data_IF_750119639450
#
_entry.id   IF_750119639450
#
_cell.length_a   1.000
_cell.length_b   1.000
_cell.length_c   1.000
_cell.angle_alpha   90.00
_cell.angle_beta   90.00
_cell.angle_gamma   90.00
#
_symmetry.space_group_name_H-M   'P 1'
#
loop_
_entity.id
_entity.type
_entity.pdbx_description
1 polymer ?
#
# COMPACT_ATOMS: atom_id res chain seq x y z
N UNK A 1 17.22 60.46 14.51
CA UNK A 1 15.86 59.11 13.51
C UNK A 1 16.52 58.39 14.45
N UNK A 2 15.75 57.75 15.29
CA UNK A 2 15.51 56.38 16.03
C UNK A 2 15.59 54.81 15.33
N UNK A 3 16.57 54.31 16.02
CA UNK A 3 16.77 52.68 15.29
C UNK A 3 15.27 51.96 15.59
N UNK A 4 14.28 51.39 14.65
CA UNK A 4 13.85 50.15 15.05
C UNK A 4 13.83 49.45 15.44
N UNK A 5 12.88 48.99 16.51
CA UNK A 5 13.41 47.98 17.86
C UNK A 5 12.98 46.45 16.76
N UNK A 6 14.16 45.50 17.48
CA UNK A 6 14.35 44.20 16.64
C UNK A 6 12.63 43.27 16.81
N UNK A 7 11.97 43.04 15.89
CA UNK A 7 10.98 41.99 16.65
C UNK A 7 11.12 40.36 16.61
N UNK A 8 11.42 40.48 17.71
CA UNK A 8 11.55 39.05 18.57
C UNK A 8 10.60 37.89 17.89
N UNK A 9 10.57 36.85 16.94
CA UNK A 9 10.24 35.85 17.01
C UNK A 9 8.89 35.60 17.91
N UNK A 10 8.46 35.46 19.01
CA UNK A 10 7.49 34.66 19.82
C UNK A 10 7.67 33.22 18.83
N UNK A 11 7.77 32.15 18.87
CA UNK A 11 7.09 30.98 18.71
C UNK A 11 5.73 31.07 18.64
N UNK A 12 5.09 30.62 17.16
CA UNK A 12 3.32 30.49 17.04
C UNK A 12 3.52 29.16 17.26
N UNK A 13 2.66 28.80 18.60
CA UNK A 13 2.35 28.17 19.38
C UNK A 13 0.61 27.29 18.17
N UNK A 14 1.24 26.22 16.87
CA UNK A 14 0.22 25.79 16.59
C UNK A 14 -0.59 25.02 17.23
N UNK A 15 -1.88 25.19 17.48
CA UNK A 15 -3.05 24.15 18.20
C UNK A 15 -2.76 22.68 17.64
N UNK A 16 -2.42 21.73 18.94
CA UNK A 16 -2.39 19.90 18.40
C UNK A 16 -3.94 20.23 18.12
N UNK A 17 -4.38 18.83 17.44
CA UNK A 17 -5.37 18.05 17.09
C UNK A 17 -5.40 17.05 17.80
N UNK A 18 -5.71 16.21 18.69
CA UNK A 18 -5.81 14.93 18.95
C UNK A 18 -7.15 14.29 18.66
N UNK A 19 -7.35 12.84 18.43
CA UNK A 19 -8.59 12.19 18.42
C UNK A 19 -8.45 11.41 19.54
N UNK A 20 -9.83 11.68 20.23
CA UNK A 20 -9.87 10.82 21.48
C UNK A 20 -11.30 10.50 21.52
N UNK A 21 -10.78 8.90 22.17
CA UNK A 21 -12.37 7.83 22.24
C UNK A 21 -12.97 8.26 23.61
N UNK A 22 -13.95 8.16 24.02
CA UNK A 22 -14.65 7.95 25.63
C UNK A 22 -15.84 7.00 24.89
N UNK A 23 -15.54 5.68 25.75
CA UNK A 23 -16.82 4.88 25.55
C UNK A 23 -17.19 4.62 24.15
N UNK A 24 -18.26 4.75 23.39
CA UNK A 24 -18.70 4.81 21.94
C UNK A 24 -18.49 5.88 21.20
N UNK A 25 -18.05 6.94 22.00
CA UNK A 25 -17.85 8.37 21.54
C UNK A 25 -16.22 8.44 21.15
N UNK A 26 -16.50 9.08 19.00
CA UNK A 26 -14.62 9.92 19.51
C UNK A 26 -14.77 11.41 19.17
N UNK A 27 -14.15 12.33 19.53
CA UNK A 27 -13.99 13.47 19.11
C UNK A 27 -12.79 14.16 19.01
N UNK A 28 -12.40 15.04 18.35
CA UNK A 28 -11.17 16.04 18.62
C UNK A 28 -11.03 16.96 19.27
N UNK A 29 -10.10 16.82 20.30
CA UNK A 29 -9.65 18.01 21.25
C UNK A 29 -8.72 18.34 20.94
N UNK A 30 -8.83 19.96 21.07
CA UNK A 30 -7.63 21.16 20.37
C UNK A 30 -6.83 21.39 21.87
N UNK A 31 -5.55 21.27 21.72
CA UNK A 31 -4.81 21.51 22.91
C UNK A 31 -3.58 22.72 22.32
N UNK A 32 -3.17 23.60 23.19
CA UNK A 32 -2.18 24.72 22.75
C UNK A 32 -0.74 23.98 23.12
N UNK A 33 -0.28 23.61 24.08
CA UNK A 33 0.47 22.39 24.63
C UNK A 33 0.37 21.18 24.54
N UNK A 34 1.08 20.26 24.99
CA UNK A 34 1.05 18.95 25.14
C UNK A 34 1.33 18.67 26.27
N UNK A 35 0.08 19.18 27.33
CA UNK A 35 0.03 19.04 28.62
C UNK A 35 -1.09 18.03 29.30
N UNK A 36 -1.05 17.01 29.79
CA UNK A 36 -1.67 16.02 30.06
C UNK A 36 -3.31 16.38 31.52
N UNK A 37 -2.86 17.70 31.63
CA UNK A 37 -3.69 18.02 33.03
C UNK A 37 -4.76 18.56 31.78
N UNK A 38 -4.44 19.83 31.07
CA UNK A 38 -5.00 20.55 30.11
C UNK A 38 -5.80 19.32 28.81
N UNK A 39 -5.36 18.45 28.78
CA UNK A 39 -5.59 17.58 27.71
C UNK A 39 -7.14 17.15 28.19
N UNK A 40 -6.62 16.22 29.73
CA UNK A 40 -7.93 15.95 30.39
C UNK A 40 -9.00 16.70 30.80
N UNK A 41 -9.16 18.26 31.24
CA UNK A 41 -9.73 19.18 31.28
C UNK A 41 -10.79 19.55 30.06
N UNK A 42 -10.12 19.24 28.89
CA UNK A 42 -10.47 19.83 27.14
C UNK A 42 -11.40 18.51 27.39
N UNK A 43 -10.59 17.29 27.45
CA UNK A 43 -11.39 16.32 27.35
C UNK A 43 -13.26 16.20 27.84
N UNK A 44 -13.04 16.34 28.88
CA UNK A 44 -13.72 16.43 30.24
C UNK A 44 -15.18 17.55 29.55
N UNK A 45 -14.42 18.55 29.44
CA UNK A 45 -15.65 19.54 28.73
C UNK A 45 -15.89 19.02 27.92
N UNK A 46 -15.04 18.41 26.64
CA UNK A 46 -15.76 18.40 25.16
C UNK A 46 -17.07 17.10 25.32
N UNK A 47 -16.90 16.10 26.34
CA UNK A 47 -17.49 15.36 26.52
C UNK A 47 -19.11 15.54 27.47
N UNK A 48 -18.80 16.41 28.20
CA UNK A 48 -19.78 16.57 29.19
C UNK A 48 -19.32 16.02 30.22
N UNK A 49 -18.53 15.52 30.48
CA UNK A 49 -18.36 14.24 31.86
C UNK A 49 -17.91 15.10 32.66
N UNK A 50 -17.93 15.03 34.11
CA UNK A 50 -17.04 15.78 35.41
C UNK A 50 -15.54 15.79 35.14
N UNK A 51 -15.07 17.17 36.01
CA UNK A 51 -13.79 16.39 36.11
C UNK A 51 -12.99 15.65 37.03
N UNK A 52 -12.65 14.42 36.53
CA UNK A 52 -12.28 13.67 37.41
C UNK A 52 -10.97 13.16 37.62
N UNK A 53 -10.20 12.63 38.71
CA UNK A 53 -8.61 12.79 38.38
C UNK A 53 -8.08 12.19 38.61
N UNK A 54 -8.63 11.18 39.63
CA UNK A 54 -8.20 9.56 40.56
C UNK A 54 -9.48 8.39 39.23
N UNK A 55 -8.55 7.48 39.35
CA UNK A 55 -9.02 6.46 38.44
C UNK A 55 -9.15 6.53 36.94
N UNK A 56 -8.13 7.39 35.87
CA UNK A 56 -8.38 7.79 34.58
C UNK A 56 -7.80 7.15 34.09
N UNK A 57 -7.53 5.81 33.18
CA UNK A 57 -6.54 5.77 32.27
C UNK A 57 -6.74 6.20 31.32
N UNK A 58 -5.70 6.43 30.36
CA UNK A 58 -5.31 7.15 29.14
C UNK A 58 -4.80 6.08 28.09
N UNK A 59 -4.97 5.32 27.42
CA UNK A 59 -4.65 4.43 26.05
C UNK A 59 -4.53 4.95 24.93
N UNK A 60 -3.22 4.22 24.56
CA UNK A 60 -2.75 4.83 22.47
C UNK A 60 -3.83 3.66 21.96
N UNK A 61 -3.30 4.03 20.61
CA UNK A 61 -4.17 2.79 19.44
C UNK A 61 -3.58 1.79 19.85
N UNK A 62 -2.75 1.18 20.35
CA UNK A 62 -2.39 -0.34 20.75
C UNK A 62 -2.48 -0.77 22.20
N UNK A 63 -3.41 0.25 22.62
CA UNK A 63 -3.96 0.06 24.12
C UNK A 63 -2.82 -0.38 25.68
N UNK A 64 -2.09 0.39 24.93
CA UNK A 64 -0.57 1.11 25.90
C UNK A 64 -0.73 2.26 26.77
N UNK A 65 -0.47 2.42 28.26
CA UNK A 65 -1.28 3.21 28.73
C UNK A 65 -0.37 4.47 28.67
N UNK A 66 -1.13 5.40 28.69
CA UNK A 66 -0.31 7.07 28.32
C UNK A 66 0.48 7.87 29.50
N UNK A 67 1.18 7.84 30.47
CA UNK A 67 1.53 8.48 31.66
C UNK A 67 1.66 9.70 31.37
N UNK A 68 1.70 11.18 32.13
CA UNK A 68 2.24 12.02 32.20
C UNK A 68 3.37 12.50 31.13
N UNK A 69 4.58 11.23 32.14
CA UNK A 69 6.21 11.74 30.96
C UNK A 69 5.86 11.30 29.81
N UNK A 70 5.25 10.65 29.24
CA UNK A 70 4.91 10.36 27.92
C UNK A 70 4.24 10.62 26.92
N UNK A 71 3.42 11.00 27.52
CA UNK A 71 2.22 11.86 26.89
C UNK A 71 3.02 13.01 26.08
N UNK A 72 3.96 13.58 26.36
CA UNK A 72 4.34 14.64 25.27
C UNK A 72 4.83 14.17 24.23
N UNK A 73 5.97 13.35 24.29
CA UNK A 73 6.26 12.23 23.02
C UNK A 73 5.00 11.99 22.13
N UNK A 74 3.97 11.26 22.84
CA UNK A 74 3.32 10.43 22.36
C UNK A 74 2.55 11.33 21.21
N UNK A 75 1.87 12.62 21.87
CA UNK A 75 1.13 13.66 21.32
C UNK A 75 1.89 14.47 19.48
N UNK A 76 3.09 14.84 20.63
CA UNK A 76 4.18 15.56 19.64
C UNK A 76 4.55 14.61 17.86
N UNK A 77 4.38 13.17 18.27
CA UNK A 77 4.57 12.43 16.85
C UNK A 77 3.56 12.61 16.07
N UNK A 78 3.57 13.04 14.72
CA UNK A 78 2.61 12.81 13.65
C UNK A 78 1.58 11.90 13.54
N UNK A 79 1.64 10.90 13.80
CA UNK A 79 0.95 9.63 13.92
C UNK A 79 0.24 9.27 15.37
N UNK A 80 0.03 10.16 16.67
CA UNK A 80 -0.54 9.74 17.52
C UNK A 80 -1.91 8.82 17.55
N UNK A 81 -2.46 8.51 16.82
CA UNK A 81 -3.95 7.41 16.43
C UNK A 81 -5.25 7.77 17.35
N UNK A 82 -5.40 7.49 18.02
CA UNK A 82 -7.07 7.39 19.01
C UNK A 82 -6.26 7.22 20.26
N UNK A 83 -6.34 8.55 21.13
CA UNK A 83 -6.44 8.19 22.45
C UNK A 83 -7.57 7.58 23.21
N UNK A 84 -7.54 6.54 23.90
CA UNK A 84 -9.07 5.79 24.37
C UNK A 84 -8.58 6.08 26.10
N UNK A 85 -9.72 6.89 26.73
CA UNK A 85 -10.32 7.29 28.11
C UNK A 85 -10.85 6.16 28.90
N UNK A 86 -10.74 5.14 29.69
CA UNK A 86 -11.03 4.83 30.91
C UNK A 86 -11.21 4.89 32.32
N UNK A 87 -12.36 4.63 32.35
CA UNK A 87 -12.72 4.54 34.61
C UNK A 87 -12.59 3.25 34.86
N UNK A 88 -11.50 3.58 36.18
CA UNK A 88 -11.58 2.48 37.14
C UNK A 88 -12.75 2.34 37.63
N UNK A 89 -13.62 1.08 36.44
CA UNK A 89 -14.71 0.69 37.26
C UNK A 89 -15.96 0.41 36.24
N UNK A 90 -15.75 0.53 34.86
CA UNK A 90 -16.12 -0.08 33.80
C UNK A 90 -15.39 -1.47 33.51
N UNK A 91 -16.53 -2.18 33.65
CA UNK A 91 -16.09 -3.79 33.58
C UNK A 91 -15.76 -3.77 32.10
N UNK A 92 -14.42 -4.78 32.05
CA UNK A 92 -13.95 -5.12 30.76
C UNK A 92 -15.13 -5.91 30.23
N UNK A 93 -15.71 -5.50 28.40
CA UNK A 93 -16.66 -6.40 27.88
C UNK A 93 -15.85 -7.31 27.47
N UNK A 94 -16.12 -8.30 28.18
CA UNK A 94 -16.39 -9.80 26.94
C UNK A 94 -17.25 -10.05 26.23
N UNK A 95 -17.22 -10.14 25.31
CA UNK A 95 -17.63 -10.67 24.09
C UNK A 95 -18.98 -11.66 24.55
N UNK A 96 -20.11 -11.58 24.61
CA UNK A 96 -21.50 -12.60 24.90
C UNK A 96 -21.23 -13.49 23.40
N UNK A 97 -21.52 -14.61 24.05
CA UNK A 97 -21.74 -15.60 23.06
C UNK A 97 -23.35 -15.70 23.07
N UNK A 98 -24.37 -15.84 21.39
CA UNK A 98 -25.48 -15.89 21.56
C UNK A 98 -26.04 -17.08 22.16
N UNK A 99 -26.36 -17.62 22.83
CA UNK A 99 -28.38 -17.66 22.72
C UNK A 99 -29.16 -17.63 23.73
N UNK A 100 -30.48 -16.84 23.57
CA UNK A 100 -32.06 -16.80 23.55
C UNK A 100 -32.40 -16.46 25.03
N UNK A 101 -33.33 -15.73 24.79
CA UNK A 101 -34.57 -15.16 25.80
C UNK A 101 -35.71 -15.01 25.25
N UNK A 102 -36.74 -16.09 25.47
CA UNK A 102 -37.89 -15.77 25.33
C UNK A 102 -38.79 -16.87 26.28
N UNK A 103 -39.29 -16.51 27.29
CA UNK A 103 -39.94 -17.89 28.60
C UNK A 103 -41.58 -17.16 28.17
N UNK A 104 -41.91 -18.16 28.40
CA UNK A 104 -43.57 -18.70 28.54
C UNK A 104 -43.98 -19.91 28.92
N UNK A 105 -43.99 -19.96 30.40
CA UNK A 105 -45.51 -20.81 31.00
C UNK A 105 -45.77 -21.89 31.14
N UNK A 106 -45.65 -22.70 31.72
CA UNK A 106 -46.19 -23.86 32.76
C UNK A 106 -47.03 -25.22 32.23
N UNK A 107 -46.17 -25.64 32.61
CA UNK A 107 -47.36 -27.22 33.78
C UNK A 107 -46.64 -28.80 34.13
N UNK A 108 -46.33 -28.64 35.52
CA UNK A 108 -46.41 -29.74 36.29
C UNK A 108 -45.97 -31.25 35.69
N UNK A 109 -45.20 -31.59 36.38
CA UNK A 109 -44.77 -33.14 37.25
C UNK A 109 -43.90 -33.78 36.83
N UNK A 110 -43.05 -34.01 38.05
CA UNK A 110 -41.96 -34.82 38.80
C UNK A 110 -42.68 -36.65 38.99
N UNK A 111 -42.47 -37.46 39.67
CA UNK A 111 -41.47 -37.85 39.85
C UNK A 111 -41.02 -39.62 39.37
N UNK A 112 -39.74 -39.47 39.80
CA UNK A 112 -38.61 -40.67 40.45
C UNK A 112 -38.46 -42.37 39.70
N UNK A 113 -37.07 -42.24 40.12
CA UNK A 113 -36.42 -43.19 40.33
C UNK A 113 -35.76 -44.01 39.46
N UNK A 114 -34.32 -44.10 39.87
CA UNK A 114 -33.45 -45.42 39.84
C UNK A 114 -32.37 -45.90 38.58
N UNK A 115 -31.50 -45.60 38.62
CA UNK A 115 -30.46 -46.29 38.03
C UNK A 115 -30.16 -47.70 39.04
N UNK A 116 -29.61 -48.90 39.26
CA UNK A 116 -27.69 -49.35 37.66
C UNK A 116 -28.84 -50.57 37.15
N UNK A 117 -27.31 -50.88 36.32
CA UNK A 117 -27.38 -52.29 35.83
C UNK A 117 -26.23 -52.22 34.71
N UNK A 118 -24.84 -52.28 34.49
CA UNK A 118 -24.14 -53.39 34.50
C UNK A 118 -23.70 -54.02 33.16
N UNK A 119 -22.46 -53.67 32.88
CA UNK A 119 -21.71 -54.47 31.81
C UNK A 119 -22.05 -54.28 30.68
N UNK A 120 -20.17 -53.88 29.75
CA UNK A 120 -19.54 -55.11 29.26
C UNK A 120 -19.61 -54.50 27.58
N UNK A 121 -18.27 -54.07 27.69
CA UNK A 121 -17.55 -53.93 26.67
C UNK A 121 -16.78 -55.53 26.13
N UNK A 122 -16.88 -55.41 24.32
CA UNK A 122 -15.57 -56.38 24.02
C UNK A 122 -14.81 -55.71 22.76
N UNK A 123 -13.46 -55.66 23.30
CA UNK A 123 -12.61 -54.91 21.76
C UNK A 123 -12.46 -55.76 21.10
N UNK A 124 -11.82 -55.70 19.90
CA UNK A 124 -10.92 -55.92 18.50
C UNK A 124 -11.48 -57.03 18.04
N UNK A 125 -11.67 -56.88 16.36
CA UNK A 125 -10.44 -56.93 15.35
C UNK A 125 -11.28 -56.83 14.28
N UNK A 126 -10.28 -56.43 13.50
CA UNK A 126 -10.02 -56.20 12.24
C UNK A 126 -10.91 -57.65 10.87
N UNK A 127 -11.60 -57.09 10.10
CA UNK A 127 -11.69 -58.02 8.62
C UNK A 127 -12.44 -57.26 7.42
N UNK A 128 -11.80 -57.00 6.45
CA UNK A 128 -12.50 -57.20 5.34
C UNK A 128 -14.21 -57.04 4.91
N UNK A 129 -15.16 -56.16 4.37
CA UNK A 129 -16.02 -56.48 3.35
C UNK A 129 -16.86 -55.20 3.19
N UNK A 130 -17.03 -54.69 2.12
CA UNK A 130 -17.69 -53.84 1.90
C UNK A 130 -18.83 -53.68 1.68
N UNK A 131 -19.40 -52.52 2.82
CA UNK A 131 -20.47 -51.71 3.22
C UNK A 131 -20.54 -50.52 2.70
N UNK A 132 -21.42 -50.16 1.49
CA UNK A 132 -21.43 -48.27 1.31
C UNK A 132 -22.06 -47.55 2.67
N UNK A 133 -20.89 -46.95 3.46
CA UNK A 133 -21.39 -46.00 4.39
C UNK A 133 -21.94 -45.29 3.35
N UNK A 134 -23.10 -44.95 3.11
CA UNK A 134 -24.49 -43.90 3.33
C UNK A 134 -23.48 -42.49 4.41
N UNK A 135 -22.70 -42.39 4.23
CA UNK A 135 -22.44 -40.57 4.89
C UNK A 135 -23.05 -40.09 4.27
N UNK A 136 -24.35 -39.22 5.55
CA UNK A 136 -24.90 -38.13 5.11
C UNK A 136 -23.79 -36.85 5.00
N UNK A 137 -23.48 -36.18 3.87
CA UNK A 137 -22.80 -35.56 3.99
C UNK A 137 -23.06 -34.13 4.37
N UNK A 138 -23.19 -34.02 6.07
CA UNK A 138 -23.58 -32.85 6.28
C UNK A 138 -22.50 -32.04 5.65
N UNK A 139 -23.07 -30.68 5.41
CA UNK A 139 -22.31 -29.49 4.75
C UNK A 139 -21.10 -29.21 6.06
N UNK A 140 -21.24 -29.16 7.39
CA UNK A 140 -20.36 -29.33 8.23
C UNK A 140 -19.12 -29.74 7.98
N UNK A 141 -19.61 -31.52 8.08
CA UNK A 141 -18.33 -32.65 8.11
C UNK A 141 -17.29 -32.20 6.89
N UNK A 142 -17.90 -32.06 5.64
CA UNK A 142 -17.27 -31.64 4.31
C UNK A 142 -16.21 -30.31 4.74
N UNK A 143 -16.82 -29.36 5.47
CA UNK A 143 -15.80 -28.76 5.34
C UNK A 143 -14.87 -28.71 6.14
N UNK A 144 -14.87 -29.46 7.70
CA UNK A 144 -13.99 -29.95 8.57
C UNK A 144 -13.34 -31.20 8.00
N UNK A 145 -13.44 -31.29 7.10
CA UNK A 145 -12.46 -32.27 6.36
C UNK A 145 -11.91 -31.98 5.48
N UNK A 146 -12.08 -31.11 4.81
CA UNK A 146 -11.38 -29.81 3.98
C UNK A 146 -10.47 -29.07 4.60
N UNK A 147 -10.68 -28.69 5.82
CA UNK A 147 -9.89 -27.91 6.61
C UNK A 147 -8.89 -28.83 7.11
N UNK A 148 -8.80 -30.28 8.03
CA UNK A 148 -8.18 -31.26 7.97
C UNK A 148 -7.22 -31.01 7.13
N UNK A 149 -7.33 -31.60 5.98
CA UNK A 149 -6.73 -32.22 4.77
C UNK A 149 -5.62 -30.45 4.63
N UNK A 150 -6.31 -29.38 4.66
CA UNK A 150 -5.28 -28.13 4.08
C UNK A 150 -4.64 -28.03 5.08
N UNK A 151 -4.91 -28.26 6.26
CA UNK A 151 -3.92 -28.17 7.82
C UNK A 151 -2.98 -28.95 7.46
N UNK A 152 -2.60 -30.16 7.37
CA UNK A 152 -2.28 -31.43 7.57
C UNK A 152 -1.28 -31.22 5.92
N UNK A 153 -1.70 -30.23 4.70
CA UNK A 153 -0.65 -30.35 3.71
C UNK A 153 0.03 -29.07 4.03
N UNK A 154 -0.18 -27.71 5.04
CA UNK A 154 0.67 -26.89 5.55
C UNK A 154 2.24 -27.45 6.16
N UNK A 155 1.47 -27.93 7.01
CA UNK A 155 2.36 -28.40 7.94
C UNK A 155 3.21 -29.70 7.23
N UNK A 156 2.64 -30.18 6.74
CA UNK A 156 3.64 -31.15 6.11
C UNK A 156 4.81 -30.49 5.10
N UNK A 157 4.55 -29.39 4.85
CA UNK A 157 5.27 -28.65 3.48
C UNK A 157 6.18 -28.40 4.84
N UNK A 158 6.08 -27.45 6.01
CA UNK A 158 6.81 -26.54 7.23
C UNK A 158 7.82 -27.61 7.67
N UNK A 159 7.25 -28.84 7.95
CA UNK A 159 7.87 -29.79 9.17
C UNK A 159 9.42 -30.22 7.42
N UNK A 160 8.96 -30.38 5.94
CA UNK A 160 10.09 -30.86 4.90
C UNK A 160 10.90 -29.96 4.83
N UNK A 161 10.58 -28.63 4.77
CA UNK A 161 11.63 -27.13 4.05
C UNK A 161 12.12 -26.52 5.07
N UNK A 162 13.65 -26.46 4.54
CA UNK A 162 14.30 -25.95 5.27
C UNK A 162 13.91 -23.98 6.15
N UNK A 163 14.18 -23.93 7.52
CA UNK A 163 13.33 -23.18 8.25
C UNK A 163 11.81 -22.80 8.58
N UNK A 164 11.41 -24.11 8.26
CA UNK A 164 9.79 -24.24 8.40
C UNK A 164 9.86 -24.65 9.78
N UNK A 165 11.03 -25.55 10.75
CA UNK A 165 11.15 -25.66 11.90
C UNK A 165 10.70 -24.35 12.88
N UNK A 166 11.77 -23.49 12.61
CA UNK A 166 11.66 -21.88 13.40
C UNK A 166 10.10 -21.26 12.94
N UNK A 167 9.38 -20.98 11.83
CA UNK A 167 8.45 -20.44 12.15
C UNK A 167 7.40 -21.34 12.90
N UNK A 168 7.06 -22.64 13.17
CA UNK A 168 6.14 -23.56 13.65
C UNK A 168 6.92 -23.76 15.26
N UNK A 169 7.84 -23.19 15.79
CA UNK A 169 8.75 -22.81 16.93
C UNK A 169 8.60 -21.13 17.77
N UNK A 170 8.44 -20.34 16.38
CA UNK A 170 7.84 -19.10 16.90
C UNK A 170 6.36 -19.01 16.96
N UNK A 171 5.54 -19.60 16.28
CA UNK A 171 4.10 -19.78 16.13
C UNK A 171 3.42 -20.49 17.82
N UNK A 172 4.31 -21.66 17.88
CA UNK A 172 4.55 -22.44 19.54
C UNK A 172 4.36 -21.58 20.38
N UNK A 173 5.29 -20.49 20.44
CA UNK A 173 6.06 -20.02 21.65
C UNK A 173 5.24 -18.64 21.69
N UNK A 174 4.76 -17.87 21.10
CA UNK A 174 4.01 -16.13 21.04
C UNK A 174 2.91 -16.36 20.70
N UNK A 175 1.97 -17.74 20.01
CA UNK A 175 0.75 -17.48 19.11
C UNK A 175 0.92 -16.60 17.94
N UNK A 176 1.93 -15.76 17.68
CA UNK A 176 1.63 -15.31 16.62
C UNK A 176 3.07 -15.30 15.80
N UNK A 177 3.05 -14.68 14.45
CA UNK A 177 4.28 -14.68 13.53
C UNK A 177 4.59 -13.44 13.42
N UNK A 178 5.54 -12.82 13.42
CA UNK A 178 6.35 -11.54 13.29
C UNK A 178 6.23 -11.26 11.35
N UNK A 179 6.51 -10.15 11.05
CA UNK A 179 6.13 -10.33 9.34
C UNK A 179 7.23 -10.61 8.77
N UNK A 180 8.43 -10.87 9.09
CA UNK A 180 9.52 -11.87 8.37
C UNK A 180 9.30 -12.57 8.61
N UNK A 181 8.69 -13.70 9.50
CA UNK A 181 8.08 -14.86 9.55
C UNK A 181 7.14 -15.60 8.50
N UNK A 182 6.03 -14.38 8.55
CA UNK A 182 4.55 -14.94 7.60
C UNK A 182 5.82 -14.93 6.25
N UNK A 183 6.61 -13.62 6.04
CA UNK A 183 6.92 -13.56 4.45
C UNK A 183 7.67 -14.81 4.01
N UNK A 184 8.65 -15.56 4.46
CA UNK A 184 9.25 -16.54 4.66
C UNK A 184 8.52 -17.89 4.63
N UNK A 185 7.56 -17.93 5.17
CA UNK A 185 6.44 -18.91 5.14
C UNK A 185 5.74 -18.92 3.97
N UNK A 186 4.78 -18.30 3.54
CA UNK A 186 4.82 -17.92 2.07
C UNK A 186 5.54 -18.22 1.11
N UNK A 187 6.93 -17.78 1.14
CA UNK A 187 7.97 -17.88 0.06
C UNK A 187 7.96 -19.61 0.09
N UNK A 188 7.65 -20.47 1.21
CA UNK A 188 8.10 -21.75 1.32
C UNK A 188 6.79 -22.30 0.58
N UNK A 189 5.83 -22.23 0.99
CA UNK A 189 4.80 -22.72 0.58
C UNK A 189 4.54 -22.48 -0.84
N UNK A 190 4.51 -21.25 -1.28
CA UNK A 190 4.38 -20.35 -3.01
C UNK A 190 5.75 -21.70 -3.57
N UNK A 191 7.25 -21.98 -3.04
CA UNK A 191 7.65 -22.29 -3.87
C UNK A 191 7.31 -23.67 -3.79
N UNK A 192 6.66 -24.90 -3.16
CA UNK A 192 6.39 -26.17 -3.01
C UNK A 192 5.40 -25.93 -3.47
N UNK A 193 4.16 -25.06 -3.79
CA UNK A 193 3.14 -25.10 -4.70
C UNK A 193 3.56 -24.74 -6.31
N UNK A 194 4.31 -24.20 -6.57
CA UNK A 194 4.86 -23.91 -8.02
C UNK A 194 5.77 -25.22 -8.58
N UNK A 195 6.33 -25.73 -7.56
CA UNK A 195 7.62 -26.68 -7.52
C UNK A 195 6.52 -28.57 -8.04
N UNK A 196 5.11 -28.70 -7.31
CA UNK A 196 4.06 -29.65 -7.56
C UNK A 196 3.39 -29.39 -8.80
N UNK A 197 2.75 -27.79 -8.77
CA UNK A 197 1.63 -27.48 -9.91
C UNK A 197 2.20 -26.78 -10.91
N UNK A 198 3.25 -26.95 -11.39
CA UNK A 198 3.93 -25.83 -12.32
C UNK A 198 3.87 -24.47 -11.93
N UNK A 199 4.19 -23.10 -12.59
CA UNK A 199 4.37 -22.00 -13.10
C UNK A 199 2.96 -21.30 -12.29
N UNK A 200 1.95 -21.89 -12.94
CA UNK A 200 0.36 -21.19 -12.87
C UNK A 200 -0.34 -22.37 -11.58
N UNK A 201 -0.62 -22.40 -10.79
CA UNK A 201 -1.76 -23.05 -9.79
C UNK A 201 -2.64 -23.29 -9.97
N UNK A 202 -3.61 -23.98 -10.01
CA UNK A 202 -5.26 -23.84 -9.99
C UNK A 202 -5.87 -22.90 -9.16
N UNK A 203 -6.75 -22.36 -9.24
CA UNK A 203 -8.21 -21.76 -8.55
C UNK A 203 -7.81 -22.51 -6.81
N UNK A 204 -8.18 -23.70 -7.03
CA UNK A 204 -8.50 -24.84 -5.97
C UNK A 204 -6.88 -24.88 -4.85
N UNK A 205 -6.02 -25.25 -5.70
CA UNK A 205 -4.75 -25.21 -4.83
C UNK A 205 -4.62 -24.16 -4.06
N UNK A 206 -4.67 -22.61 -4.47
CA UNK A 206 -4.55 -21.72 -3.81
C UNK A 206 -5.58 -21.22 -2.79
N UNK A 207 -6.46 -22.25 -3.22
CA UNK A 207 -7.73 -21.88 -1.70
C UNK A 207 -7.20 -23.00 -1.15
N UNK A 208 -6.65 -24.33 -0.89
CA UNK A 208 -6.80 -24.95 -0.18
C UNK A 208 -5.03 -24.56 0.78
N UNK A 209 -4.18 -24.11 0.02
CA UNK A 209 -2.52 -23.59 0.97
C UNK A 209 -3.05 -22.26 1.63
N UNK A 210 -4.41 -21.40 1.35
CA UNK A 210 -4.76 -19.95 2.06
C UNK A 210 -5.54 -20.41 2.97
N UNK A 211 -6.23 -21.94 2.61
CA UNK A 211 -7.64 -22.32 4.07
C UNK A 211 -6.34 -22.92 4.89
N UNK A 212 -5.36 -23.83 4.47
CA UNK A 212 -4.52 -24.42 5.51
C UNK A 212 -3.49 -23.53 6.68
N UNK A 213 -2.68 -22.27 6.02
CA UNK A 213 -2.12 -21.39 6.60
C UNK A 213 -3.23 -20.98 7.79
N UNK A 214 -4.47 -20.48 7.61
CA UNK A 214 -5.21 -19.67 8.45
C UNK A 214 -5.87 -20.89 9.71
N UNK A 215 -5.71 -22.65 9.19
CA UNK A 215 -6.29 -23.43 9.84
C UNK A 215 -4.95 -23.69 11.00
N UNK A 216 -3.60 -23.59 10.56
CA UNK A 216 -2.58 -23.93 10.88
C UNK A 216 -2.47 -22.74 12.03
N UNK A 217 -2.51 -21.78 11.84
CA UNK A 217 -1.99 -20.35 12.40
C UNK A 217 -3.31 -19.44 12.76
N UNK A 218 -4.55 -19.18 13.42
CA UNK A 218 -4.97 -18.94 13.47
C UNK A 218 -5.31 -17.47 13.83
N UNK A 219 -4.39 -17.13 14.11
CA UNK A 219 -3.84 -16.11 14.54
C UNK A 219 -3.85 -15.16 13.75
N UNK A 220 -3.68 -15.67 12.45
CA UNK A 220 -3.59 -15.37 10.88
C UNK A 220 -4.66 -14.77 9.69
N UNK A 221 -5.45 -15.38 10.63
CA UNK A 221 -7.06 -15.31 10.35
C UNK A 221 -7.76 -14.25 9.80
N UNK A 222 -8.08 -13.48 8.95
CA UNK A 222 -8.95 -12.10 9.18
C UNK A 222 -10.22 -12.33 9.25
N UNK A 223 -10.67 -11.89 10.62
CA UNK A 223 -12.04 -11.74 11.77
C UNK A 223 -13.30 -11.09 10.58
N UNK A 224 -12.34 -10.34 9.57
CA UNK A 224 -13.65 -9.40 8.74
C UNK A 224 -13.80 -10.21 7.46
N UNK A 225 -13.14 -11.35 7.24
CA UNK A 225 -13.59 -11.81 5.67
C UNK A 225 -14.31 -13.21 6.22
N UNK A 226 -15.04 -13.33 5.10
CA UNK A 226 -15.94 -14.85 5.09
C UNK A 226 -15.66 -16.43 5.36
N UNK A 227 -14.57 -16.46 4.86
CA UNK A 227 -13.47 -17.28 5.53
C UNK A 227 -12.32 -17.14 6.23
N UNK A 228 -11.62 -16.13 6.20
CA UNK A 228 -10.92 -15.64 6.76
C UNK A 228 -9.13 -16.27 6.04
N UNK A 229 -9.56 -16.47 4.85
CA UNK A 229 -8.13 -16.93 4.01
C UNK A 229 -8.09 -15.95 2.87
N UNK A 230 -9.07 -14.76 3.03
CA UNK A 230 -9.24 -13.95 1.23
C UNK A 230 -7.72 -13.01 1.23
N UNK A 231 -7.73 -12.73 2.62
CA UNK A 231 -6.17 -11.83 1.89
C UNK A 231 -4.89 -12.57 1.76
N UNK A 232 -5.00 -14.42 1.64
CA UNK A 232 -3.94 -14.96 1.36
C UNK A 232 -4.37 -15.49 -0.25
N UNK A 233 -5.23 -16.00 -0.44
CA UNK A 233 -6.13 -15.97 -1.40
C UNK A 233 -7.84 -15.76 -1.99
N UNK A 234 -8.03 -14.78 -2.07
CA UNK A 234 -9.35 -14.73 -2.70
C UNK A 234 -9.73 -15.07 -4.03
N UNK A 235 -10.58 -16.11 -3.84
CA UNK A 235 -10.93 -16.94 -5.25
C UNK A 235 -11.78 -15.98 -5.90
N UNK A 236 -12.71 -15.00 -5.65
CA UNK A 236 -13.49 -14.17 -6.32
C UNK A 236 -13.11 -13.06 -7.53
N UNK A 237 -11.88 -12.74 -6.43
CA UNK A 237 -11.32 -11.59 -7.16
C UNK A 237 -10.08 -12.30 -8.04
N UNK A 238 -9.27 -13.72 -7.50
CA UNK A 238 -8.10 -14.07 -7.92
C UNK A 238 -6.99 -13.10 -7.24
N UNK A 239 -7.28 -12.68 -6.65
CA UNK A 239 -5.91 -11.71 -5.77
C UNK A 239 -5.41 -12.58 -4.09
N UNK A 240 -4.89 -11.51 -3.70
CA UNK A 240 -3.93 -12.18 -2.07
C UNK A 240 -2.70 -12.42 -2.29
N UNK A 241 -2.04 -12.54 -1.13
CA UNK A 241 -0.38 -12.63 -1.05
C UNK A 241 -0.08 -13.79 -1.47
N UNK A 242 -0.74 -15.15 -2.10
CA UNK A 242 -0.13 -16.10 -2.15
C UNK A 242 -0.40 -16.02 -3.52
N UNK A 243 -1.51 -15.13 -4.76
CA UNK A 243 -1.30 -15.20 -6.06
C UNK A 243 -0.35 -13.89 -6.32
N UNK A 244 -0.35 -13.24 -5.53
CA UNK A 244 0.35 -11.86 -5.63
C UNK A 244 2.08 -12.69 -5.67
N UNK A 245 2.42 -13.34 -4.72
CA UNK A 245 4.08 -13.90 -4.76
C UNK A 245 3.83 -15.12 -6.10
N UNK A 246 3.35 -15.58 -6.60
CA UNK A 246 3.43 -16.65 -7.56
C UNK A 246 3.52 -16.00 -9.37
N UNK A 247 2.84 -14.75 -8.80
CA UNK A 247 2.95 -13.70 -10.09
C UNK A 247 4.45 -12.77 -9.95
N UNK A 248 4.66 -12.37 -8.78
CA UNK A 248 6.47 -12.02 -8.91
C UNK A 248 7.06 -12.68 -8.95
N UNK A 249 7.37 -14.10 -8.63
CA UNK A 249 8.10 -14.99 -8.99
C UNK A 249 8.33 -15.83 -10.40
N UNK A 250 6.97 -15.91 -11.27
CA UNK A 250 7.02 -16.05 -12.55
C UNK A 250 7.51 -14.78 -13.31
N UNK A 251 7.49 -13.29 -12.76
CA UNK A 251 7.84 -12.42 -13.29
C UNK A 251 9.55 -12.07 -13.25
N UNK A 252 9.84 -12.83 -12.06
CA UNK A 252 11.64 -12.71 -11.87
C UNK A 252 12.25 -14.18 -12.24
N UNK A 253 11.37 -15.13 -12.36
CA UNK A 253 11.93 -16.16 -13.41
C UNK A 253 11.85 -15.84 -14.57
N UNK A 254 10.75 -15.50 -15.59
CA UNK A 254 11.22 -15.03 -16.73
C UNK A 254 12.14 -13.67 -17.09
N UNK A 255 12.34 -12.90 -15.76
CA UNK A 255 13.26 -12.11 -16.29
C UNK A 255 14.78 -12.49 -16.18
N UNK A 256 15.08 -13.40 -15.49
CA UNK A 256 16.11 -14.46 -15.31
C UNK A 256 16.37 -15.71 -16.46
N UNK A 257 15.69 -15.83 -17.07
CA UNK A 257 15.57 -16.43 -18.03
C UNK A 257 15.84 -15.61 -19.33
N UNK A 258 15.47 -14.60 -19.61
CA UNK A 258 15.64 -13.19 -20.07
C UNK A 258 17.33 -13.07 -19.98
N UNK A 259 17.54 -12.43 -19.05
CA UNK A 259 18.75 -12.61 -19.17
C UNK A 259 20.07 -13.66 -19.08
N UNK A 260 19.69 -15.06 -19.22
CA UNK A 260 20.44 -16.09 -19.23
C UNK A 260 20.70 -16.19 -20.85
N UNK A 261 19.33 -15.14 -21.51
CA UNK A 261 19.35 -15.80 -23.18
C UNK A 261 20.49 -13.96 -23.67
N UNK A 262 20.58 -13.27 -23.21
CA UNK A 262 21.10 -11.84 -23.21
C UNK A 262 22.84 -12.04 -23.28
N UNK A 263 23.27 -13.14 -21.96
CA UNK A 263 24.66 -13.28 -22.50
C UNK A 263 25.41 -14.30 -23.62
N UNK A 264 24.21 -14.13 -24.16
CA UNK A 264 25.11 -15.05 -25.86
C UNK A 264 25.16 -13.67 -26.77
N UNK A 265 24.90 -12.57 -26.58
CA UNK A 265 24.54 -11.48 -27.59
C UNK A 265 25.11 -10.39 -27.28
N UNK A 266 25.81 -9.47 -27.71
CA UNK A 266 26.16 -8.11 -27.60
C UNK A 266 24.69 -7.16 -27.50
N UNK A 267 24.52 -6.46 -26.62
CA UNK A 267 23.34 -5.54 -26.46
C UNK A 267 21.99 -5.91 -26.50
N UNK A 268 21.40 -5.84 -25.44
CA UNK A 268 20.54 -4.84 -24.82
C UNK A 268 20.13 -4.75 -23.67
N UNK A 269 19.97 -3.95 -22.71
CA UNK A 269 19.20 -4.08 -21.83
C UNK A 269 17.79 -2.67 -21.84
N UNK A 270 17.18 -3.28 -20.85
CA UNK A 270 15.81 -2.27 -20.43
C UNK A 270 14.91 -2.39 -20.55
N UNK A 271 13.52 -3.53 -20.75
CA UNK A 271 12.52 -3.05 -20.34
C UNK A 271 11.94 -2.71 -19.15
N UNK A 272 12.19 -1.28 -19.23
CA UNK A 272 11.70 -0.58 -18.24
C UNK A 272 11.04 0.51 -18.83
N UNK A 273 10.40 0.75 -19.90
CA UNK A 273 9.38 1.51 -20.57
C UNK A 273 8.36 2.34 -19.71
N UNK A 274 7.58 3.18 -20.41
CA UNK A 274 6.37 3.75 -20.26
C UNK A 274 5.23 2.67 -20.21
N UNK A 275 5.04 1.71 -21.65
CA UNK A 275 4.59 0.96 -21.46
C UNK A 275 4.19 0.00 -20.79
N UNK A 276 4.97 -0.16 -19.72
CA UNK A 276 4.80 -1.28 -18.35
C UNK A 276 3.21 -0.85 -18.28
N UNK A 277 2.00 -1.60 -18.21
CA UNK A 277 0.75 -1.75 -18.02
C UNK A 277 0.58 -1.45 -16.55
N UNK A 278 0.47 -0.59 -16.52
CA UNK A 278 0.12 -0.05 -14.67
C UNK A 278 -1.65 -0.46 -14.64
N UNK A 279 -2.09 -1.59 -14.16
CA UNK A 279 -3.90 -1.70 -14.04
C UNK A 279 -3.92 -0.49 -12.80
N UNK A 280 -4.79 0.33 -13.64
CA UNK A 280 -5.12 1.46 -13.08
C UNK A 280 -6.35 1.18 -12.91
N UNK A 281 -7.41 0.65 -11.58
CA UNK A 281 -8.42 0.37 -11.28
C UNK A 281 -9.16 1.41 -11.96
N UNK A 282 -9.81 1.17 -13.41
CA UNK A 282 -10.73 2.26 -13.52
C UNK A 282 -12.11 2.18 -12.84
N UNK A 283 -11.66 3.56 -12.13
CA UNK A 283 -13.14 4.09 -11.75
C UNK A 283 -14.36 4.36 -12.68
N UNK A 284 -15.59 4.19 -12.45
CA UNK A 284 -16.32 4.10 -14.26
C UNK A 284 -15.94 5.87 -13.86
N UNK A 285 -16.07 6.03 -15.49
CA UNK A 285 -16.10 7.43 -16.02
C UNK A 285 -17.29 8.15 -15.30
N UNK A 286 -17.57 9.06 -14.60
CA UNK A 286 -18.25 9.68 -13.79
C UNK A 286 -17.98 11.13 -14.37
N UNK A 287 -18.89 11.44 -15.59
CA UNK A 287 -19.02 12.87 -16.26
C UNK A 287 -19.13 14.02 -14.92
N UNK A 288 -18.02 14.30 -14.68
CA UNK A 288 -18.36 15.93 -13.81
C UNK A 288 -18.58 16.84 -14.86
N UNK A 289 -19.78 17.47 -14.41
CA UNK A 289 -20.43 18.54 -15.14
C UNK A 289 -19.46 20.03 -14.81
N UNK A 290 -19.52 21.05 -15.66
CA UNK A 290 -18.99 21.66 -15.55
C UNK A 290 -18.77 22.71 -14.57
N UNK A 291 -19.89 22.70 -13.22
CA UNK A 291 -20.03 22.57 -12.05
C UNK A 291 -19.15 22.63 -11.18
N UNK A 292 -19.02 21.29 -11.13
CA UNK A 292 -18.50 20.30 -10.58
C UNK A 292 -16.60 20.27 -10.55
N UNK A 293 -16.46 21.29 -9.07
CA UNK A 293 -15.23 21.42 -8.13
C UNK A 293 -14.42 19.71 -8.57
N UNK A 294 -13.24 19.40 -9.10
CA UNK A 294 -12.61 18.46 -8.94
C UNK A 294 -12.08 17.96 -7.31
N UNK A 295 -11.60 19.47 -6.51
CA UNK A 295 -11.36 19.24 -5.23
C UNK A 295 -12.21 19.18 -4.15
N UNK A 296 -13.95 19.35 -4.76
CA UNK A 296 -14.77 18.68 -3.47
C UNK A 296 -14.95 17.00 -4.45
N UNK A 297 -14.83 16.83 -5.40
CA UNK A 297 -14.82 15.20 -5.86
C UNK A 297 -14.06 14.14 -5.29
N UNK A 298 -12.94 14.36 -5.32
CA UNK A 298 -11.35 14.20 -5.17
C UNK A 298 -10.85 14.97 -4.30
N UNK A 299 -11.41 15.27 -2.78
CA UNK A 299 -10.37 15.72 -1.42
C UNK A 299 -9.70 15.32 -1.09
N UNK A 300 -9.01 14.15 -1.60
CA UNK A 300 -7.76 14.21 -1.21
C UNK A 300 -6.22 14.87 -1.95
N UNK A 301 -6.80 15.56 -3.12
CA UNK A 301 -5.96 16.19 -3.40
C UNK A 301 -5.90 17.94 -2.92
N UNK A 302 -6.45 18.34 -1.72
CA UNK A 302 -6.61 19.34 -0.98
C UNK A 302 -5.26 18.43 -0.12
N UNK A 303 -5.48 18.10 0.39
CA UNK A 303 -4.26 17.52 1.92
C UNK A 303 -3.06 16.65 1.25
N UNK A 304 -3.08 16.18 0.41
CA UNK A 304 -2.38 15.38 -0.27
C UNK A 304 -1.11 16.16 -1.06
N UNK A 305 -0.24 16.86 -0.48
CA UNK A 305 0.83 17.42 -1.32
C UNK A 305 1.55 15.94 -2.90
N UNK A 306 1.72 16.70 -3.92
CA UNK A 306 2.49 15.92 -4.48
C UNK A 306 2.01 14.47 -4.87
N UNK A 307 1.12 13.86 -5.26
CA UNK A 307 0.45 12.71 -5.30
C UNK A 307 1.91 12.15 -6.22
N UNK A 308 2.99 12.27 -7.34
CA UNK A 308 3.74 11.59 -7.75
C UNK A 308 5.04 11.76 -7.01
N UNK A 309 5.30 12.70 -6.19
CA UNK A 309 6.40 12.79 -5.23
C UNK A 309 6.05 11.96 -4.02
N UNK A 310 5.18 12.19 -3.62
CA UNK A 310 4.43 11.15 -2.25
C UNK A 310 4.68 9.37 -2.80
N UNK A 311 4.21 9.14 -4.11
CA UNK A 311 4.81 8.24 -3.96
C UNK A 311 6.00 7.58 -4.36
N UNK A 312 6.84 8.58 -4.71
CA UNK A 312 8.22 8.66 -5.23
C UNK A 312 8.88 7.92 -3.55
N UNK A 313 8.37 8.88 -2.56
CA UNK A 313 8.87 9.19 -1.19
C UNK A 313 8.59 7.78 -0.73
N UNK A 314 7.21 7.17 -0.95
CA UNK A 314 7.04 5.94 -0.25
C UNK A 314 7.69 4.94 -0.86
N UNK A 315 8.41 5.07 -2.13
CA UNK A 315 9.17 3.68 -2.90
C UNK A 315 10.47 4.19 -2.25
N UNK A 316 11.17 4.80 -2.61
CA UNK A 316 12.51 5.24 -2.26
C UNK A 316 12.88 6.07 -1.35
N UNK A 317 11.95 6.35 -0.17
CA UNK A 317 12.61 7.16 1.40
C UNK A 317 12.51 9.10 0.70
N UNK A 318 12.35 9.57 1.81
CA UNK A 318 12.31 10.84 1.70
C UNK A 318 13.89 11.48 1.61
N UNK A 319 14.91 10.76 2.09
CA UNK A 319 16.50 11.09 1.92
C UNK A 319 17.07 10.79 0.37
N UNK A 320 16.04 10.12 -0.57
CA UNK A 320 16.58 10.01 -1.92
C UNK A 320 15.49 10.77 -2.79
N UNK A 321 14.00 10.71 -2.64
CA UNK A 321 13.08 11.23 -3.19
C UNK A 321 13.60 12.90 -4.14
N UNK A 322 14.16 13.82 -2.99
CA UNK A 322 14.28 14.99 -3.30
C UNK A 322 15.88 15.04 -3.90
N UNK A 323 16.41 14.10 -3.79
CA UNK A 323 17.94 14.50 -4.32
C UNK A 323 18.28 14.99 -5.72
N UNK A 324 17.05 14.07 -6.39
CA UNK A 324 17.41 15.10 -7.88
C UNK A 324 16.74 16.47 -7.81
N UNK A 325 16.04 16.75 -7.65
CA UNK A 325 15.57 18.26 -7.31
C UNK A 325 16.99 19.28 -6.87
N UNK A 326 17.23 18.73 -5.67
CA UNK A 326 18.42 19.56 -4.80
C UNK A 326 19.67 19.58 -5.93
N UNK A 327 20.00 18.18 -6.46
CA UNK A 327 21.37 18.37 -6.85
C UNK A 327 20.96 18.45 -8.70
N UNK A 328 19.81 19.02 -8.86
CA UNK A 328 19.58 18.86 -10.18
C UNK A 328 20.55 20.23 -11.07
N UNK A 329 19.92 22.03 -10.25
CA UNK A 329 20.81 23.11 -10.94
C UNK A 329 22.34 22.93 -10.41
N UNK A 330 22.57 22.69 -9.19
CA UNK A 330 24.00 22.57 -8.88
C UNK A 330 25.17 21.42 -9.25
N UNK A 331 24.29 20.07 -10.32
CA UNK A 331 25.28 19.09 -10.51
C UNK A 331 24.75 18.40 -11.27
N UNK A 332 23.51 17.80 -11.75
CA UNK A 332 22.96 17.10 -12.92
C UNK A 332 22.86 18.15 -14.03
N UNK A 333 22.47 19.24 -13.97
CA UNK A 333 22.39 19.75 -15.23
C UNK A 333 23.62 20.08 -15.73
N UNK A 334 24.54 20.45 -15.07
CA UNK A 334 25.88 20.74 -15.64
C UNK A 334 26.61 19.87 -16.24
N UNK A 335 26.70 18.44 -15.77
CA UNK A 335 27.03 17.08 -15.96
C UNK A 335 26.19 16.28 -17.38
N UNK A 336 24.57 16.78 -17.44
CA UNK A 336 24.47 16.63 -18.85
C UNK A 336 24.64 17.38 -19.79
N UNK A 337 25.01 18.78 -20.23
CA UNK A 337 25.10 19.64 -20.70
C UNK A 337 26.52 19.67 -21.21
N UNK A 338 27.51 19.14 -20.12
CA UNK A 338 28.90 18.48 -20.47
C UNK A 338 28.75 17.06 -21.12
N UNK A 339 28.20 16.43 -21.16
CA UNK A 339 27.90 15.29 -21.66
C UNK A 339 27.66 15.41 -23.47
N UNK A 340 26.63 16.40 -23.35
CA UNK A 340 25.99 16.39 -25.02
C UNK A 340 26.84 17.32 -25.45
N UNK A 341 27.88 18.09 -24.71
CA UNK A 341 28.90 18.85 -25.35
C UNK A 341 30.18 17.59 -26.48
N UNK A 342 30.20 16.71 -26.10
CA UNK A 342 30.36 15.43 -26.72
C UNK A 342 29.87 14.55 -27.69
N UNK A 343 28.67 15.12 -27.86
CA UNK A 343 27.68 14.15 -29.16
C UNK A 343 28.81 15.01 -30.38
N UNK A 344 28.33 14.04 -31.57
CA UNK A 344 28.76 14.86 -32.83
C UNK A 344 27.62 16.09 -32.68
N UNK A 345 27.79 17.19 -33.72
CA UNK A 345 27.01 18.70 -33.68
C UNK A 345 25.89 18.49 -34.39
N UNK A 346 24.88 18.88 -34.19
CA UNK A 346 24.22 18.87 -35.05
C UNK A 346 23.00 20.10 -34.81
N UNK A 347 22.22 20.62 -35.58
CA UNK A 347 21.53 22.01 -35.24
C UNK A 347 20.63 21.72 -33.96
N UNK A 348 20.06 20.57 -33.75
CA UNK A 348 19.06 20.66 -32.87
C UNK A 348 20.05 20.49 -31.36
N UNK A 349 21.13 19.77 -31.51
CA UNK A 349 21.81 19.69 -30.21
C UNK A 349 22.42 20.91 -30.16
N UNK A 350 22.78 21.83 -30.85
CA UNK A 350 23.57 23.39 -30.71
C UNK A 350 22.20 24.36 -30.36
N UNK A 351 21.21 24.02 -30.81
CA UNK A 351 19.96 24.95 -29.74
C UNK A 351 19.52 24.99 -28.70
N UNK A 352 19.54 23.24 -28.36
CA UNK A 352 19.19 23.04 -26.91
C UNK A 352 20.27 23.25 -26.11
N UNK A 353 21.45 23.21 -26.18
CA UNK A 353 22.93 23.74 -25.86
C UNK A 353 22.91 24.84 -25.07
N UNK A 354 22.69 26.05 -26.45
CA UNK A 354 22.85 27.59 -26.15
C UNK A 354 21.38 28.11 -25.77
N UNK A 355 20.02 26.93 -25.38
CA UNK A 355 19.23 27.73 -24.69
C UNK A 355 19.48 26.96 -23.05
N UNK A 356 20.34 25.80 -22.99
CA UNK A 356 20.51 25.30 -21.75
C UNK A 356 21.60 25.72 -20.87
N UNK A 357 22.50 26.25 -21.72
CA UNK A 357 24.07 27.31 -20.93
C UNK A 357 23.87 28.56 -22.01
N UNK A 358 23.55 29.66 -21.87
CA UNK A 358 23.26 30.39 -22.62
C UNK A 358 24.90 31.72 -22.43
N UNK A 359 25.57 31.89 -23.01
CA UNK A 359 26.61 33.04 -23.01
C UNK A 359 26.34 34.20 -22.08
N UNK A 360 27.06 34.45 -21.40
CA UNK A 360 26.92 35.41 -19.98
C UNK A 360 26.51 36.45 -20.95
N UNK A 361 27.32 37.25 -22.36
CA UNK A 361 26.30 38.13 -23.04
C UNK A 361 25.24 38.00 -23.74
N UNK A 362 24.69 36.82 -24.10
CA UNK A 362 23.15 36.94 -24.58
C UNK A 362 22.21 37.14 -23.56
N UNK A 363 20.91 37.86 -23.50
CA UNK A 363 20.38 37.66 -22.37
C UNK A 363 18.85 37.54 -23.02
N UNK A 364 18.73 37.18 -24.24
CA UNK A 364 17.73 36.41 -24.75
C UNK A 364 17.65 35.41 -25.88
N UNK A 365 17.61 34.15 -25.83
CA UNK A 365 17.42 33.23 -27.10
C UNK A 365 16.06 33.48 -27.85
N UNK A 366 16.05 34.22 -28.41
CA UNK A 366 14.08 34.07 -28.61
C UNK A 366 13.44 33.25 -29.07
N UNK A 367 13.88 31.82 -28.96
CA UNK A 367 13.06 30.68 -29.95
C UNK A 367 13.33 29.48 -29.19
N UNK A 368 13.48 29.50 -27.85
CA UNK A 368 14.30 27.92 -27.29
C UNK A 368 12.98 27.83 -26.09
N UNK A 369 12.96 26.60 -25.63
CA UNK A 369 12.76 26.08 -24.24
C UNK A 369 13.59 26.74 -23.39
N UNK A 370 13.13 26.37 -22.01
CA UNK A 370 13.83 27.50 -20.64
C UNK A 370 15.13 26.36 -20.54
N UNK A 371 15.78 26.63 -20.03
CA UNK A 371 17.10 26.03 -19.55
C UNK A 371 17.44 24.86 -19.34
N UNK A 372 16.32 24.93 -18.02
CA UNK A 372 15.85 23.49 -17.19
C UNK A 372 14.96 22.35 -18.17
N UNK A 373 14.25 22.89 -19.26
CA UNK A 373 13.83 21.84 -20.05
C UNK A 373 14.64 21.67 -21.15
N UNK A 374 15.26 22.50 -21.72
CA UNK A 374 16.28 22.36 -22.77
C UNK A 374 17.45 21.32 -22.21
N UNK A 375 18.03 21.02 -21.08
CA UNK A 375 18.45 20.50 -20.08
C UNK A 375 18.00 19.33 -20.17
N UNK A 376 16.87 18.58 -20.03
CA UNK A 376 15.78 17.79 -20.13
C UNK A 376 16.02 17.05 -21.13
N UNK A 377 15.47 17.53 -22.18
CA UNK A 377 15.27 17.52 -23.48
C UNK A 377 16.58 16.70 -24.05
N UNK A 378 17.89 17.21 -24.14
CA UNK A 378 19.25 17.14 -24.24
C UNK A 378 19.37 15.87 -23.76
N UNK A 379 19.27 15.15 -22.28
CA UNK A 379 18.65 14.07 -21.85
C UNK A 379 18.89 12.83 -22.82
N UNK A 380 17.55 13.29 -23.82
CA UNK A 380 16.74 11.96 -24.73
C UNK A 380 17.99 12.31 -25.67
N UNK A 381 18.59 12.83 -25.93
CA UNK A 381 20.39 12.36 -26.56
C UNK A 381 20.68 11.82 -26.43
N UNK A 382 21.54 11.15 -24.80
CA UNK A 382 22.24 10.78 -24.05
C UNK A 382 21.61 9.35 -24.06
N UNK A 383 19.94 9.15 -24.15
CA UNK A 383 19.64 7.74 -23.75
C UNK A 383 19.47 7.38 -25.47
N UNK A 384 19.37 5.89 -25.36
CA UNK A 384 19.48 4.71 -26.12
C UNK A 384 18.09 4.95 -26.81
N UNK A 385 18.46 5.39 -28.55
CA UNK A 385 16.65 5.60 -28.94
C UNK A 385 16.25 3.80 -28.76
N UNK A 386 14.68 4.31 -28.64
CA UNK A 386 13.53 3.62 -27.72
C UNK A 386 13.35 2.99 -29.35
N UNK A 387 13.07 1.26 -29.25
CA UNK A 387 12.43 0.82 -30.50
C UNK A 387 10.72 1.25 -30.18
N UNK A 388 10.24 1.44 -31.74
CA UNK A 388 8.70 1.82 -31.92
C UNK A 388 7.82 0.70 -31.65
N UNK A 389 8.37 -0.62 -31.05
CA UNK A 389 7.44 -1.48 -30.72
C UNK A 389 7.16 -2.26 -31.90
N UNK A 390 6.83 -3.21 -31.41
CA UNK A 390 6.47 -4.61 -32.54
C UNK A 390 5.41 -4.34 -33.66
N UNK A 391 5.19 -3.22 -33.87
CA UNK A 391 4.13 -3.02 -34.54
C UNK A 391 5.03 -2.18 -36.16
N UNK A 392 5.72 -1.05 -35.75
CA UNK A 392 6.55 -0.34 -36.43
C UNK A 392 7.87 -0.54 -36.55
N UNK A 393 8.47 -1.03 -37.94
CA UNK A 393 9.98 -1.20 -37.54
C UNK A 393 10.47 0.16 -37.28
N UNK A 394 11.18 0.82 -36.62
CA UNK A 394 12.09 1.67 -36.12
C UNK A 394 12.54 2.22 -34.91
N UNK A 395 13.58 2.92 -34.84
CA UNK A 395 13.69 3.33 -33.47
C UNK A 395 13.23 5.10 -33.68
N UNK A 396 12.75 5.68 -32.13
CA UNK A 396 12.03 7.24 -32.30
C UNK A 396 13.37 7.56 -31.94
N UNK A 397 13.33 8.58 -32.87
CA UNK A 397 14.93 9.85 -32.70
C UNK A 397 14.44 10.84 -31.48
N UNK A 398 15.48 11.33 -30.96
CA UNK A 398 15.43 12.38 -29.70
C UNK A 398 14.29 13.46 -30.06
N UNK A 399 14.66 13.77 -31.31
CA UNK A 399 13.49 14.84 -31.86
C UNK A 399 12.31 14.24 -31.89
N UNK A 400 11.56 12.99 -32.10
CA UNK A 400 10.71 12.49 -32.39
C UNK A 400 10.07 12.08 -30.63
N UNK A 401 10.81 11.82 -29.85
CA UNK A 401 10.70 11.88 -28.32
C UNK A 401 10.73 12.84 -27.79
N UNK A 402 10.90 14.34 -28.06
CA UNK A 402 10.55 15.41 -27.65
C UNK A 402 8.88 15.99 -27.83
N UNK A 403 8.46 15.81 -29.18
CA UNK A 403 7.22 16.01 -29.54
C UNK A 403 6.08 14.88 -28.73
N UNK A 404 6.53 13.44 -27.96
CA UNK A 404 5.89 12.94 -27.18
C UNK A 404 6.08 13.36 -25.84
N UNK A 405 6.89 14.08 -25.67
CA UNK A 405 7.54 14.09 -23.92
C UNK A 405 6.43 15.52 -23.45
N UNK A 406 6.81 16.57 -24.19
CA UNK A 406 6.14 17.82 -24.24
C UNK A 406 5.43 18.83 -25.21
N UNK A 407 4.26 19.09 -25.09
CA UNK A 407 2.98 19.58 -25.83
C UNK A 407 3.45 21.29 -25.24
N UNK A 408 3.56 22.31 -26.16
CA UNK A 408 3.54 23.54 -26.12
C UNK A 408 1.93 24.19 -26.21
N UNK A 409 1.15 24.86 -25.47
CA UNK A 409 0.09 25.67 -25.94
C UNK A 409 -0.05 27.32 -25.63
N UNK A 410 -0.10 27.95 -26.39
CA UNK A 410 -0.34 29.49 -26.34
C UNK A 410 -1.32 29.61 -24.94
N UNK A 411 -0.63 31.09 -24.00
CA UNK A 411 -1.74 31.55 -22.87
C UNK A 411 -2.99 31.94 -23.51
N UNK A 412 -3.68 31.64 -22.90
CA UNK A 412 -5.45 31.69 -23.23
C UNK A 412 -5.72 30.49 -23.54
N UNK A 413 -4.98 29.59 -24.16
CA UNK A 413 -5.53 28.58 -24.75
C UNK A 413 -6.25 27.67 -23.71
N UNK A 414 -7.97 27.05 -24.10
CA UNK A 414 -8.64 26.80 -23.00
C UNK A 414 -8.06 25.42 -22.37
N UNK A 415 -8.29 24.83 -21.28
CA UNK A 415 -7.92 23.15 -20.59
C UNK A 415 -9.00 22.47 -21.76
N UNK A 416 -9.93 22.79 -21.75
CA UNK A 416 -10.97 22.13 -22.28
C UNK A 416 -11.02 21.94 -24.27
N UNK A 417 -10.33 23.18 -24.80
CA UNK A 417 -10.12 22.92 -26.07
C UNK A 417 -8.51 22.06 -26.13
N UNK A 418 -7.80 21.74 -25.72
CA UNK A 418 -7.09 21.22 -25.57
C UNK A 418 -7.20 19.63 -25.41
N UNK A 419 -7.56 19.16 -24.36
CA UNK A 419 -8.84 18.15 -23.77
C UNK A 419 -9.68 17.62 -25.70
N UNK A 420 -10.04 18.45 -26.23
CA UNK A 420 -10.84 18.11 -27.05
C UNK A 420 -10.13 17.45 -28.17
N UNK A 421 -8.91 18.07 -27.91
CA UNK A 421 -7.90 17.58 -29.55
C UNK A 421 -7.00 16.81 -29.41
N UNK A 422 -7.07 15.82 -27.77
CA UNK A 422 -6.70 14.71 -27.43
C UNK A 422 -7.27 13.68 -28.07
N UNK A 423 -7.36 13.03 -29.90
CA UNK A 423 -7.78 11.82 -30.21
C UNK A 423 -7.76 10.69 -30.28
N UNK A 424 -6.49 10.64 -29.73
CA UNK A 424 -6.15 8.95 -29.13
C UNK A 424 -4.23 8.91 -28.73
N UNK A 425 -4.14 9.99 -27.67
CA UNK A 425 -2.57 9.66 -27.05
C UNK A 425 -2.99 8.89 -25.55
N UNK A 426 -2.21 7.45 -25.62
CA UNK A 426 -2.85 7.10 -24.18
C UNK A 426 -1.26 7.10 -23.48
N UNK A 427 -0.69 7.77 -23.97
CA UNK A 427 0.71 8.51 -23.25
C UNK A 427 1.05 9.44 -22.82
N UNK A 428 0.94 9.46 -20.89
CA UNK A 428 1.25 11.16 -20.56
C UNK A 428 2.53 12.05 -21.02
N UNK A 429 1.95 13.29 -21.21
CA UNK A 429 3.23 13.98 -21.60
C UNK A 429 2.60 15.53 -21.15
N UNK A 430 4.05 16.41 -21.17
CA UNK A 430 4.35 17.73 -20.37
C UNK A 430 3.26 18.24 -21.47
N UNK A 431 2.45 19.11 -20.47
CA UNK A 431 1.82 20.39 -21.07
C UNK A 431 2.48 21.56 -20.62
N UNK A 432 3.26 22.21 -21.75
CA UNK A 432 4.06 23.22 -21.12
C UNK A 432 2.74 24.33 -21.63
N UNK A 433 2.48 25.54 -20.98
CA UNK A 433 1.94 26.92 -21.43
C UNK A 433 2.39 27.85 -21.36
N UNK A 434 2.42 28.77 -22.21
CA UNK A 434 3.40 30.51 -22.31
C UNK A 434 3.32 31.03 -23.46
N UNK A 435 3.55 32.31 -23.33
CA UNK A 435 3.35 33.20 -24.20
C UNK A 435 4.53 32.56 -25.62
N UNK A 436 5.33 31.66 -24.86
CA UNK A 436 6.12 31.83 -25.85
C UNK A 436 7.07 30.09 -25.19
N UNK A 437 7.83 29.36 -25.88
CA UNK A 437 8.20 28.19 -25.37
C UNK A 437 9.31 28.16 -24.20
N UNK A 438 9.92 29.63 -24.29
CA UNK A 438 10.62 29.75 -22.67
C UNK A 438 9.60 30.51 -21.37
N UNK A 439 9.70 29.77 -20.72
CA UNK A 439 8.97 30.30 -19.08
C UNK A 439 9.80 31.47 -18.71
N UNK A 440 9.54 32.37 -18.28
CA UNK A 440 9.71 32.88 -16.68
C UNK A 440 8.80 33.39 -16.03
N UNK A 441 8.40 32.97 -14.92
CA UNK A 441 7.47 33.11 -13.70
C UNK A 441 7.23 34.80 -13.62
#
# INVERSE_FOLDING_TARGET
MAPRPALTLLPRHGNMLLKVRLGDSQKFIKLAEPNLTDFLNAVFAKFGVPPVREGVTILDSSGTEVDEEVFEDIVSSPSVGVLTIKYDGEPVSVVPSPDSASTESSSDTIPVVTTPESCRSPSLDLSDSQETIIISDTPAGKRQRLDSESKQCVESILARKPGGDRIMNEYNRTKSLTDESRRKMVNMLVADMTEKNGSSPTRQVKEMYARGIVTLFPSLSDPFSKNGYEHYYDSQSGSGYLAWRIKTIQRSTARDRRASFEEGRPGKTTEGGPTARRELQYLPEKNLSEDDNVLSEFPRFKDVKGLIEQDFVLMFGEGASGKLLERWPTTFKKKVIQQCRKLPSTSEIEELLLAADPPEDVTEVDAGWDSDLSSILLLSHLIPPTAQGRKKPGKVSATQAEKHLVVFKKTGTSIQEHLDEITTSNQPYLLAVGVRRGFRD
#
